data_IF_077151222349
#
_entry.id   IF_077151222349
#
_cell.length_a   1.000
_cell.length_b   1.000
_cell.length_c   1.000
_cell.angle_alpha   90.00
_cell.angle_beta   90.00
_cell.angle_gamma   90.00
#
_symmetry.space_group_name_H-M   'P 1'
#
loop_
_entity.id
_entity.type
_entity.pdbx_description
1 polymer ?
#
# COMPACT_ATOMS: atom_id res chain seq x y z
N UNK A 1 26.99 -8.94 -14.14
CA UNK A 1 27.13 -8.83 -12.33
C UNK A 1 25.90 -8.75 -11.68
N UNK A 2 25.52 -8.99 -10.87
CA UNK A 2 24.06 -9.10 -10.55
C UNK A 2 23.65 -7.51 -10.04
N UNK A 3 22.85 -6.62 -9.99
CA UNK A 3 22.41 -5.75 -10.21
C UNK A 3 22.68 -5.18 -8.57
N UNK A 4 23.43 -3.51 -8.53
CA UNK A 4 24.15 -3.53 -6.62
C UNK A 4 22.50 -3.04 -6.12
N UNK A 5 22.56 -4.19 -5.71
CA UNK A 5 20.96 -3.41 -4.34
C UNK A 5 21.77 -2.40 -3.35
N UNK A 6 20.81 -1.27 -3.80
CA UNK A 6 20.69 0.28 -3.10
C UNK A 6 20.94 -0.13 -1.35
N UNK A 7 21.82 -0.68 -0.81
CA UNK A 7 21.10 -0.54 0.74
C UNK A 7 21.49 0.83 1.79
N UNK A 8 20.32 1.32 2.12
CA UNK A 8 20.29 2.02 2.88
C UNK A 8 20.60 1.90 4.27
N UNK A 9 21.32 2.86 5.08
CA UNK A 9 21.46 2.54 6.77
C UNK A 9 20.41 3.53 7.54
N UNK A 10 20.59 3.06 8.68
CA UNK A 10 19.23 3.63 9.66
C UNK A 10 20.06 5.22 10.04
N UNK A 11 19.46 5.77 10.16
CA UNK A 11 19.87 7.69 10.10
C UNK A 11 19.94 8.32 8.95
N UNK A 12 20.15 7.87 7.73
CA UNK A 12 20.33 8.04 5.99
C UNK A 12 19.11 9.12 5.96
N UNK A 13 19.54 10.08 5.63
CA UNK A 13 18.43 11.04 4.85
C UNK A 13 18.10 10.74 3.64
N UNK A 14 17.12 10.23 3.01
CA UNK A 14 16.87 10.33 1.26
C UNK A 14 16.19 11.59 1.13
N UNK A 15 16.55 12.34 0.18
CA UNK A 15 15.82 13.68 -0.90
C UNK A 15 15.43 14.28 0.16
N UNK A 16 17.08 14.80 1.19
CA UNK A 16 17.31 15.77 2.15
C UNK A 16 15.68 15.77 3.57
N UNK A 17 15.07 14.68 3.31
CA UNK A 17 14.12 15.00 3.96
C UNK A 17 13.70 13.97 4.73
N UNK A 18 13.44 12.42 4.47
CA UNK A 18 13.36 11.34 5.05
C UNK A 18 14.00 10.69 5.32
N UNK A 19 13.94 10.57 6.86
CA UNK A 19 15.26 9.65 7.64
C UNK A 19 14.82 8.53 7.36
N UNK A 20 15.65 7.66 7.36
CA UNK A 20 15.73 5.89 7.41
C UNK A 20 15.45 5.44 8.77
N UNK A 21 14.47 5.19 9.09
CA UNK A 21 14.50 4.00 10.45
C UNK A 21 14.88 2.71 10.55
N UNK A 22 14.46 1.88 9.54
CA UNK A 22 14.68 0.54 9.11
C UNK A 22 14.33 0.17 8.67
N UNK A 23 14.97 -1.05 8.11
CA UNK A 23 14.77 -1.90 6.70
C UNK A 23 13.60 -2.63 7.08
N UNK A 24 13.02 -2.46 6.14
CA UNK A 24 11.31 -3.59 6.50
C UNK A 24 11.25 -4.79 5.76
N UNK A 25 12.00 -4.51 4.01
CA UNK A 25 12.05 -5.88 3.59
C UNK A 25 12.94 -6.08 2.60
N UNK A 26 13.57 -6.86 1.85
CA UNK A 26 14.21 -6.87 0.51
C UNK A 26 13.91 -7.50 -0.37
N UNK A 27 13.91 -7.48 -1.47
CA UNK A 27 13.43 -8.65 -3.01
C UNK A 27 13.87 -8.21 -4.38
N UNK A 28 13.69 -8.71 -5.34
CA UNK A 28 14.22 -8.84 -5.81
C UNK A 28 13.93 -7.38 -7.44
N UNK A 29 13.47 -6.69 -6.65
CA UNK A 29 13.45 -5.23 -7.52
C UNK A 29 14.01 -4.08 -6.29
N UNK A 30 14.23 -4.44 -5.53
CA UNK A 30 14.65 -3.80 -4.55
C UNK A 30 14.53 -3.67 -3.27
N UNK A 31 14.59 -3.08 -2.40
CA UNK A 31 14.54 -2.83 -1.13
C UNK A 31 13.59 -2.04 0.03
N UNK A 32 12.73 -1.93 0.76
CA UNK A 32 11.66 -1.53 1.58
C UNK A 32 11.86 -0.89 2.99
N UNK A 33 11.96 0.57 2.95
CA UNK A 33 12.29 0.64 4.34
C UNK A 33 11.58 1.70 5.19
N UNK A 34 11.64 1.38 6.95
CA UNK A 34 10.40 2.57 7.25
C UNK A 34 10.95 3.83 7.23
N UNK A 35 10.61 4.76 7.03
CA UNK A 35 10.88 6.56 7.07
C UNK A 35 10.74 7.60 7.82
N UNK A 36 10.76 8.21 8.26
CA UNK A 36 9.99 9.58 8.84
C UNK A 36 10.52 10.72 7.89
N UNK A 37 9.80 12.06 8.16
CA UNK A 37 9.63 13.27 8.16
C UNK A 37 8.75 13.80 9.05
N UNK A 38 9.39 14.72 9.68
CA UNK A 38 8.93 15.04 11.08
C UNK A 38 7.81 14.51 12.09
N UNK A 39 6.88 14.45 12.02
CA UNK A 39 5.46 13.28 12.59
C UNK A 39 5.13 12.60 11.50
N UNK A 40 5.52 12.60 10.05
CA UNK A 40 4.96 11.69 8.98
C UNK A 40 5.71 10.45 9.29
N UNK A 41 5.24 8.97 9.58
CA UNK A 41 5.65 7.79 9.65
C UNK A 41 5.70 7.80 7.62
N UNK A 42 6.60 6.64 7.14
CA UNK A 42 6.12 5.90 5.64
C UNK A 42 6.44 5.16 5.39
N UNK A 43 6.50 3.93 4.46
CA UNK A 43 7.28 3.23 3.80
C UNK A 43 8.36 3.61 2.88
N UNK A 44 9.51 3.28 2.56
CA UNK A 44 9.86 4.48 1.12
C UNK A 44 10.67 3.08 0.52
N UNK A 45 10.33 2.76 -0.93
CA UNK A 45 10.51 2.02 -1.59
C UNK A 45 11.44 2.20 -2.43
N UNK A 46 13.12 1.45 -3.00
CA UNK A 46 13.94 1.58 -3.68
C UNK A 46 14.51 1.13 -4.66
N UNK A 47 14.68 1.63 -5.88
CA UNK A 47 15.32 0.79 -7.26
C UNK A 47 16.46 0.80 -7.71
N UNK A 48 17.50 0.47 -7.90
CA UNK A 48 18.28 0.64 -8.75
C UNK A 48 18.42 1.47 -10.07
N UNK A 49 19.20 2.50 -10.48
CA UNK A 49 18.41 3.05 -11.73
C UNK A 49 19.02 1.90 -12.88
N UNK A 50 20.07 1.31 -12.85
CA UNK A 50 20.26 0.80 -13.64
C UNK A 50 19.28 -1.20 -13.36
N UNK A 51 18.49 -1.01 -12.81
CA UNK A 51 17.36 -1.97 -13.02
C UNK A 51 17.49 -2.84 -14.26
N UNK A 52 17.10 -3.81 -14.83
CA UNK A 52 16.87 -4.57 -16.10
C UNK A 52 15.65 -4.17 -16.33
N UNK A 53 14.86 -4.17 -15.32
CA UNK A 53 13.31 -3.77 -15.61
C UNK A 53 12.80 -2.75 -14.66
N UNK A 54 12.71 -1.73 -15.03
CA UNK A 54 12.30 -0.59 -13.80
C UNK A 54 10.57 -0.53 -14.03
N UNK A 55 10.00 -1.38 -12.52
CA UNK A 55 9.07 -1.36 -12.37
C UNK A 55 8.43 0.01 -11.68
N UNK A 56 9.30 0.59 -10.66
CA UNK A 56 8.82 1.42 -9.88
C UNK A 56 8.05 3.13 -10.30
N UNK A 57 8.64 3.40 -11.24
CA UNK A 57 7.88 4.72 -12.05
C UNK A 57 6.55 4.31 -12.26
N UNK A 58 6.14 2.92 -13.05
CA UNK A 58 4.95 2.62 -13.25
C UNK A 58 3.77 2.43 -11.68
N UNK A 59 4.53 2.13 -11.10
CA UNK A 59 3.92 1.51 -9.90
C UNK A 59 3.64 3.07 -8.99
N UNK A 60 4.52 3.75 -9.14
CA UNK A 60 4.04 5.12 -8.47
C UNK A 60 3.04 6.19 -9.70
N UNK A 61 3.14 5.83 -11.50
CA UNK A 61 1.75 6.16 -11.70
C UNK A 61 0.74 5.91 -11.15
N UNK A 62 0.56 4.45 -11.48
CA UNK A 62 -0.22 3.58 -10.58
C UNK A 62 -0.75 4.27 -9.46
N UNK A 63 -0.49 4.06 -8.69
CA UNK A 63 -1.13 4.76 -7.22
C UNK A 63 -1.05 5.74 -7.36
N UNK A 64 -0.47 6.73 -7.88
CA UNK A 64 -0.87 8.59 -8.03
C UNK A 64 -2.46 8.39 -8.98
N UNK A 65 -2.88 7.52 -9.54
CA UNK A 65 -3.84 7.58 -10.29
C UNK A 65 -5.09 6.73 -9.78
N UNK A 66 -4.85 6.31 -8.69
CA UNK A 66 -5.59 5.31 -7.91
C UNK A 66 -5.71 6.28 -6.71
N UNK A 67 -5.04 6.95 -6.45
CA UNK A 67 -5.22 7.89 -5.35
C UNK A 67 -6.17 9.50 -5.98
N UNK A 68 -6.48 9.61 -7.16
CA UNK A 68 -7.45 10.46 -8.04
C UNK A 68 -8.50 9.81 -7.60
N UNK A 69 -9.18 8.71 -7.59
CA UNK A 69 -10.50 8.26 -8.06
C UNK A 69 -11.15 8.08 -6.17
N UNK A 70 -12.11 8.86 -5.90
CA UNK A 70 -12.50 9.36 -4.89
C UNK A 70 -12.83 8.00 -3.64
N UNK A 71 -12.43 6.78 -4.06
CA UNK A 71 -12.97 5.43 -2.96
C UNK A 71 -11.47 4.37 -3.12
N UNK A 72 -10.49 5.86 -3.05
CA UNK A 72 -9.29 5.15 -2.47
C UNK A 72 -8.85 4.76 -0.42
N UNK A 73 -9.85 3.97 -0.10
CA UNK A 73 -9.76 4.07 0.84
C UNK A 73 -9.26 2.14 1.08
N UNK A 74 -8.51 1.33 0.41
CA UNK A 74 -7.99 0.38 0.06
C UNK A 74 -6.53 0.98 -0.27
N UNK A 75 -6.26 1.89 -0.55
CA UNK A 75 -4.90 1.99 -1.18
C UNK A 75 -3.97 3.02 -0.39
N UNK A 76 -2.49 2.65 -0.37
CA UNK A 76 -1.34 3.23 0.22
C UNK A 76 -1.75 5.10 -0.44
N UNK A 77 -1.48 5.72 0.32
CA UNK A 77 -1.25 7.27 -0.39
C UNK A 77 -0.16 7.45 -0.73
N UNK A 78 0.24 8.15 -2.03
CA UNK A 78 1.89 8.31 -2.49
C UNK A 78 2.00 9.27 -1.58
N UNK A 79 3.58 9.72 -0.72
CA UNK A 79 3.56 10.82 0.02
C UNK A 79 4.77 11.23 -0.76
N UNK A 80 5.98 11.00 -1.59
CA UNK A 80 6.87 11.39 -2.25
C UNK A 80 7.13 10.37 -3.33
N UNK A 81 7.56 10.80 -4.54
CA UNK A 81 8.23 10.14 -5.66
C UNK A 81 9.74 10.68 -6.22
N UNK A 82 10.76 10.13 -6.19
CA UNK A 82 11.75 10.82 -7.15
C UNK A 82 12.81 9.89 -7.40
N UNK A 83 14.11 10.62 -7.52
CA UNK A 83 15.24 10.10 -7.47
C UNK A 83 16.27 10.90 -6.69
N UNK A 84 17.03 9.67 -6.02
CA UNK A 84 17.97 10.30 -5.32
C UNK A 84 19.38 9.59 -5.48
N UNK A 85 21.04 9.95 -5.15
CA UNK A 85 21.72 10.28 -4.80
C UNK A 85 22.63 9.26 -3.56
N UNK A 86 23.34 8.75 -3.23
CA UNK A 86 23.78 8.73 -2.06
C UNK A 86 25.17 7.74 -2.19
N UNK A 87 26.12 8.68 -1.00
CA UNK A 87 27.20 8.04 -1.24
C UNK A 87 27.26 6.59 -0.54
N UNK A 88 27.24 5.18 -0.81
CA UNK A 88 27.20 4.30 0.10
C UNK A 88 28.20 3.36 -0.13
N UNK A 89 29.30 3.65 0.99
CA UNK A 89 30.40 3.03 1.51
C UNK A 89 32.13 2.91 0.48
N UNK A 90 32.74 2.33 -0.01
CA UNK A 90 33.72 2.20 -0.96
C UNK A 90 33.07 2.57 -2.16
N UNK A 91 31.80 2.19 -2.52
CA UNK A 91 31.72 1.86 -3.88
C UNK A 91 31.34 3.24 -4.25
N UNK A 92 31.28 4.21 -4.06
CA UNK A 92 31.20 5.69 -4.57
C UNK A 92 29.43 6.04 -4.13
N UNK A 93 29.44 6.77 -5.47
CA UNK A 93 27.60 7.49 -5.46
C UNK A 93 26.64 6.62 -6.35
N UNK A 94 26.07 6.32 -5.18
CA UNK A 94 24.63 5.16 -6.37
C UNK A 94 23.53 6.13 -6.60
N UNK A 95 23.40 6.26 -7.78
CA UNK A 95 21.85 6.64 -7.62
C UNK A 95 20.77 5.63 -7.57
N UNK A 96 19.40 5.81 -7.32
CA UNK A 96 18.47 5.13 -7.24
C UNK A 96 17.16 5.76 -7.02
N UNK A 97 16.25 5.06 -7.86
CA UNK A 97 14.73 5.85 -7.67
C UNK A 97 13.78 5.70 -6.66
N UNK A 98 13.17 6.45 -5.74
CA UNK A 98 12.34 6.17 -4.76
C UNK A 98 11.07 6.15 -5.00
N UNK A 99 10.10 5.30 -4.14
CA UNK A 99 8.14 5.81 -3.68
C UNK A 99 8.66 5.91 -2.43
N UNK A 100 8.06 6.82 -1.81
CA UNK A 100 7.63 6.50 -0.04
C UNK A 100 5.75 7.08 -0.30
N UNK A 101 5.65 5.71 0.65
CA UNK A 101 3.83 5.85 0.40
C UNK A 101 4.01 5.63 2.13
N UNK A 102 2.41 5.48 2.34
CA UNK A 102 2.05 5.50 3.78
C UNK A 102 2.26 4.27 4.23
N UNK A 103 2.58 4.16 5.87
CA UNK A 103 2.61 2.90 6.52
C UNK A 103 1.67 2.11 6.49
N UNK A 104 1.52 0.71 6.17
CA UNK A 104 1.06 -0.20 6.14
C UNK A 104 1.21 -1.12 7.78
N UNK A 105 0.09 -1.99 7.96
CA UNK A 105 0.27 -3.06 9.16
C UNK A 105 1.21 -4.11 8.47
N UNK A 106 1.44 -5.31 9.45
CA UNK A 106 2.26 -6.36 8.82
C UNK A 106 1.73 -6.84 7.94
N UNK A 107 2.30 -7.25 7.13
CA UNK A 107 2.12 -8.01 5.84
C UNK A 107 1.39 -9.51 5.88
N UNK A 108 0.34 -9.76 5.27
CA UNK A 108 -0.09 -10.90 5.15
C UNK A 108 0.17 -12.15 5.46
N UNK A 109 1.46 -12.60 4.85
CA UNK A 109 2.48 -13.38 5.51
C UNK A 109 2.85 -13.71 6.73
N UNK A 110 3.63 -12.53 7.62
CA UNK A 110 3.48 -12.49 9.23
C UNK A 110 2.34 -12.37 9.58
N UNK A 111 1.20 -12.39 9.31
CA UNK A 111 0.01 -12.15 9.76
C UNK A 111 -0.69 -13.86 10.34
N UNK A 112 -0.25 -14.80 8.71
CA UNK A 112 -0.41 -15.91 9.18
C UNK A 112 0.50 -16.94 9.84
N UNK A 113 1.89 -16.32 9.59
CA UNK A 113 2.64 -17.16 10.68
C UNK A 113 2.31 -16.55 12.07
N UNK A 114 1.85 -15.13 12.50
CA UNK A 114 1.77 -15.40 13.64
C UNK A 114 0.59 -16.07 14.64
N UNK A 115 -0.20 -16.64 13.57
CA UNK A 115 -1.47 -17.41 14.38
C UNK A 115 -1.24 -18.94 14.63
N UNK A 116 -1.87 -19.52 15.50
CA UNK A 116 -1.71 -20.86 15.70
C UNK A 116 -1.85 -21.97 14.37
N UNK A 117 -1.14 -22.71 14.19
CA UNK A 117 -1.47 -23.43 12.95
C UNK A 117 -1.38 -22.50 11.72
N UNK A 118 -0.77 -21.29 11.37
CA UNK A 118 -0.19 -20.92 10.15
C UNK A 118 -1.34 -20.79 9.45
N UNK A 119 -2.70 -20.63 9.53
CA UNK A 119 -3.94 -20.42 8.77
C UNK A 119 -4.66 -19.21 8.93
N UNK A 120 -5.25 -18.50 8.47
CA UNK A 120 -6.32 -17.41 8.36
C UNK A 120 -7.79 -18.10 8.72
N UNK A 121 -8.87 -17.91 9.62
CA UNK A 121 -9.69 -18.82 10.10
C UNK A 121 -10.44 -18.60 8.62
N UNK A 122 -11.45 -18.73 8.01
CA UNK A 122 -12.23 -18.88 7.26
C UNK A 122 -13.00 -17.89 6.88
N UNK A 123 -13.27 -16.79 7.97
CA UNK A 123 -14.21 -15.49 8.23
C UNK A 123 -12.80 -14.51 7.50
N UNK A 124 -11.46 -14.65 8.26
CA UNK A 124 -10.55 -13.67 7.98
C UNK A 124 -9.83 -13.87 6.73
N UNK A 125 -9.87 -14.91 6.21
CA UNK A 125 -9.91 -14.92 5.04
C UNK A 125 -10.73 -14.21 3.97
N UNK A 126 -11.99 -14.73 3.90
CA UNK A 126 -13.05 -14.54 2.89
C UNK A 126 -13.07 -12.50 3.27
N UNK A 127 -12.56 -12.06 4.57
CA UNK A 127 -12.99 -10.77 4.84
C UNK A 127 -11.68 -9.91 3.45
N UNK A 128 -10.41 -10.79 4.07
CA UNK A 128 -9.14 -10.14 3.20
C UNK A 128 -9.74 -10.25 2.04
N UNK A 129 -10.33 -11.34 1.37
CA UNK A 129 -10.46 -11.60 0.12
C UNK A 129 -11.58 -10.15 -0.78
N UNK A 130 -12.20 -10.16 0.01
CA UNK A 130 -13.29 -9.29 -0.46
C UNK A 130 -12.58 -7.77 -0.03
N UNK A 131 -11.55 -7.41 0.74
CA UNK A 131 -10.83 -6.36 0.59
C UNK A 131 -10.18 -5.99 -0.83
N UNK A 132 -9.30 -7.31 -1.19
CA UNK A 132 -8.55 -7.12 -2.11
C UNK A 132 -8.99 -7.25 -3.52
N UNK A 133 -10.72 -8.01 -3.68
CA UNK A 133 -11.33 -8.34 -4.81
C UNK A 133 -12.65 -7.39 -4.89
N UNK A 134 -13.20 -7.53 -4.02
CA UNK A 134 -15.00 -7.05 -3.75
C UNK A 134 -14.42 -5.46 -4.12
N UNK A 135 -13.87 -4.44 -3.10
CA UNK A 135 -14.24 -3.24 -2.48
C UNK A 135 -13.08 -2.22 -3.88
N UNK A 136 -12.45 -2.97 -4.28
CA UNK A 136 -11.68 -2.44 -5.64
C UNK A 136 -12.28 -1.69 -6.49
N UNK A 137 -13.14 -3.58 -6.88
CA UNK A 137 -13.75 -4.11 -8.38
C UNK A 137 -15.12 -2.90 -8.50
N UNK A 138 -15.49 -2.16 -7.31
CA UNK A 138 -17.11 -1.46 -7.11
C UNK A 138 -16.96 -0.09 -7.31
N UNK A 139 -16.18 0.03 -8.69
CA UNK A 139 -16.44 1.95 -9.08
C UNK A 139 -16.14 1.28 -10.71
N UNK A 140 -15.89 -0.02 -11.23
CA UNK A 140 -16.28 -0.46 -12.43
C UNK A 140 -17.39 -0.48 -12.90
N UNK A 141 -18.50 -1.37 -11.82
CA UNK A 141 -20.09 -1.70 -11.82
C UNK A 141 -20.52 -1.38 -10.92
N UNK A 142 -21.07 0.31 -10.72
CA UNK A 142 -22.07 0.83 -10.06
C UNK A 142 -22.40 2.07 -10.82
N UNK A 143 -22.59 1.71 -12.44
CA UNK A 143 -23.54 2.15 -13.30
C UNK A 143 -24.89 1.49 -13.65
N UNK A 144 -24.51 0.11 -13.78
CA UNK A 144 -25.94 -1.12 -14.06
C UNK A 144 -26.21 -1.92 -13.02
N UNK A 145 -26.30 -1.58 -11.93
CA UNK A 145 -26.60 -2.90 -10.58
C UNK A 145 -27.48 -2.36 -9.19
N UNK A 146 -26.98 -1.31 -8.99
CA UNK A 146 -28.03 -0.92 -7.66
C UNK A 146 -29.89 -0.78 -8.08
N UNK A 147 -30.18 -1.12 -9.50
CA UNK A 147 -31.62 -1.22 -9.76
C UNK A 147 -31.91 -2.41 -9.25
N UNK A 148 -31.33 -3.41 -9.35
CA UNK A 148 -31.73 -5.17 -9.16
C UNK A 148 -32.26 -5.63 -7.82
N UNK A 149 -31.40 -5.40 -6.89
CA UNK A 149 -31.52 -5.82 -5.15
C UNK A 149 -32.34 -4.95 -5.06
N UNK A 150 -33.67 -4.31 -5.08
CA UNK A 150 -34.75 -4.08 -4.39
C UNK A 150 -36.04 -4.99 -4.87
N UNK A 151 -35.48 -5.63 -5.42
CA UNK A 151 -37.14 -6.80 -5.78
C UNK A 151 -37.38 -8.10 -4.90
N UNK A 152 -36.23 -8.78 -4.28
CA UNK A 152 -36.28 -9.67 -3.42
C UNK A 152 -35.91 -9.47 -1.86
N UNK A 153 -37.74 -8.79 -1.24
CA UNK A 153 -38.19 -8.73 -0.38
C UNK A 153 -37.42 -9.26 1.13
N UNK A 154 -36.48 -8.90 1.88
CA UNK A 154 -36.34 -9.33 3.38
C UNK A 154 -36.55 -8.04 4.23
N UNK A 155 -38.04 -8.26 4.33
CA UNK A 155 -38.66 -8.02 5.56
C UNK A 155 -37.57 -8.04 6.99
N UNK A 156 -37.04 -6.45 7.18
CA UNK A 156 -36.56 -6.14 8.59
C UNK A 156 -37.67 -5.21 9.57
N UNK A 157 -38.86 -6.07 9.76
CA UNK A 157 -39.71 -5.13 10.57
C UNK A 157 -39.13 -4.72 12.03
N UNK A 158 -38.25 -3.77 11.56
CA UNK A 158 -37.81 -2.62 13.22
C UNK A 158 -39.51 -1.91 13.30
N UNK A 159 -40.54 -2.84 14.23
CA UNK A 159 -41.31 -1.79 15.00
C UNK A 159 -41.21 -0.67 15.57
N UNK A 160 -41.52 0.47 14.73
CA UNK A 160 -41.85 1.62 15.20
C UNK A 160 -43.83 2.10 15.44
N UNK A 161 -43.91 1.39 16.62
CA UNK A 161 -45.31 2.24 16.57
C UNK A 161 -45.35 3.81 16.12
N UNK A 162 -46.26 4.13 15.51
CA UNK A 162 -47.41 4.89 15.30
C UNK A 162 -47.20 6.03 16.24
N UNK A 163 -48.01 7.23 16.64
CA UNK A 163 -48.30 8.03 15.53
C UNK A 163 -48.30 9.90 15.97
N UNK A 164 -48.91 10.53 15.56
CA UNK A 164 -48.81 11.46 14.49
C UNK A 164 -48.62 12.40 14.63
N UNK A 165 -47.95 13.68 13.69
CA UNK A 165 -48.25 15.32 13.69
C UNK A 165 -49.28 15.78 13.82
N UNK A 166 -48.83 16.83 14.33
CA UNK A 166 -49.27 18.27 13.80
C UNK A 166 -48.24 18.98 13.21
#
# INVERSE_FOLDING_TARGET
>A
MPPQLVELSPGMKVAEKWTIIKKLGAGAFGAVYHCKFGLREGALKTEPVDASMPLLAMEAHVLQELHRIKDDRHFTKCFDIGRDSQTIGPAGKVSFNYIVMSLVGPGLDKLVKARPGRRFSPGTAIGVSIQMVLHDGRNLCRQTSLERCRRHGCDWSVQRSSTPGQ
#
